data_IF_686933485158
#
_entry.id   IF_686933485158
#
_cell.length_a   1.000
_cell.length_b   1.000
_cell.length_c   1.000
_cell.angle_alpha   90.00
_cell.angle_beta   90.00
_cell.angle_gamma   90.00
#
_symmetry.space_group_name_H-M   'P 1'
#
loop_
_entity.id
_entity.type
_entity.pdbx_description
1 polymer ?
#
# COMPACT_ATOMS: atom_id res chain seq x y z
N UNK A 1 -61.39 -48.58 51.35
CA UNK A 1 -60.14 -49.46 51.57
C UNK A 1 -59.61 -49.82 49.59
N UNK A 2 -58.70 -50.39 49.22
CA UNK A 2 -57.75 -50.69 48.66
C UNK A 2 -57.29 -49.46 47.51
N UNK A 3 -56.59 -50.07 46.67
CA UNK A 3 -55.28 -50.79 47.09
C UNK A 3 -53.76 -49.68 47.08
N UNK A 4 -52.90 -49.68 47.53
CA UNK A 4 -51.68 -50.04 47.71
C UNK A 4 -50.90 -49.91 45.68
N UNK A 5 -50.55 -48.95 45.13
CA UNK A 5 -49.56 -49.44 43.84
C UNK A 5 -48.62 -48.79 43.93
N UNK A 6 -47.40 -49.82 43.98
CA UNK A 6 -45.76 -49.63 44.46
C UNK A 6 -45.70 -49.19 42.76
N UNK A 7 -45.41 -48.24 42.18
CA UNK A 7 -44.85 -47.55 41.00
C UNK A 7 -43.52 -47.49 41.34
N UNK A 8 -42.44 -48.20 40.17
CA UNK A 8 -41.25 -48.17 40.26
C UNK A 8 -40.54 -47.08 40.11
N UNK A 9 -39.34 -47.06 40.72
CA UNK A 9 -38.89 -45.38 40.72
C UNK A 9 -38.06 -45.55 39.01
N UNK A 10 -38.68 -44.70 37.81
CA UNK A 10 -37.99 -44.04 36.92
C UNK A 10 -36.70 -43.47 37.09
N UNK A 11 -35.26 -43.88 36.92
CA UNK A 11 -34.30 -43.32 37.27
C UNK A 11 -34.38 -43.05 35.96
N UNK A 12 -34.68 -41.73 35.93
CA UNK A 12 -34.00 -40.70 34.91
C UNK A 12 -32.86 -40.29 34.80
N UNK A 13 -31.95 -41.17 33.92
CA UNK A 13 -30.73 -40.73 33.64
C UNK A 13 -30.31 -39.12 33.29
N UNK A 14 -30.61 -38.31 33.60
CA UNK A 14 -30.20 -37.14 33.18
C UNK A 14 -28.82 -37.04 32.79
N UNK A 15 -28.72 -37.63 31.05
CA UNK A 15 -27.43 -36.75 30.47
C UNK A 15 -27.13 -35.71 30.71
N UNK A 16 -26.05 -35.36 31.15
CA UNK A 16 -25.32 -34.14 31.68
C UNK A 16 -24.80 -34.06 30.28
N UNK A 17 -24.97 -32.62 29.44
CA UNK A 17 -24.91 -31.94 27.95
C UNK A 17 -23.51 -31.86 28.76
N UNK A 18 -22.32 -32.58 28.54
CA UNK A 18 -20.63 -32.08 28.63
C UNK A 18 -20.63 -31.42 27.15
N UNK A 19 -20.92 -29.73 27.47
CA UNK A 19 -20.75 -28.85 26.93
C UNK A 19 -18.68 -29.00 26.90
N UNK A 20 -18.41 -29.33 25.42
CA UNK A 20 -16.62 -30.12 25.29
C UNK A 20 -16.37 -29.16 25.47
N UNK A 21 -15.07 -28.89 25.93
CA UNK A 21 -14.14 -27.94 25.51
C UNK A 21 -13.75 -27.62 24.07
N UNK A 22 -14.40 -28.67 23.31
CA UNK A 22 -13.96 -28.53 21.81
C UNK A 22 -15.10 -27.63 21.49
N UNK A 23 -16.29 -27.52 21.49
CA UNK A 23 -17.29 -26.56 21.19
C UNK A 23 -16.94 -24.59 21.86
N UNK A 24 -16.16 -24.78 22.93
CA UNK A 24 -15.67 -23.27 23.72
C UNK A 24 -14.70 -22.99 22.49
N UNK A 25 -14.15 -23.88 22.03
CA UNK A 25 -12.38 -23.57 21.77
C UNK A 25 -12.97 -22.83 20.22
N UNK A 26 -13.98 -23.99 19.67
CA UNK A 26 -14.45 -23.31 18.40
C UNK A 26 -15.01 -21.88 18.22
N UNK A 27 -16.14 -21.54 18.92
CA UNK A 27 -16.92 -20.35 19.42
C UNK A 27 -15.45 -19.41 19.73
N UNK A 28 -14.71 -19.75 20.48
CA UNK A 28 -13.33 -18.30 20.67
C UNK A 28 -12.67 -18.52 19.36
N UNK A 29 -12.34 -19.49 18.39
CA UNK A 29 -11.84 -19.33 17.20
C UNK A 29 -12.30 -18.11 16.01
N UNK A 30 -14.14 -18.34 16.20
CA UNK A 30 -14.86 -18.03 15.46
C UNK A 30 -14.42 -16.59 15.61
N UNK A 31 -15.00 -16.67 17.11
CA UNK A 31 -14.76 -14.75 17.58
C UNK A 31 -13.55 -13.83 17.28
N UNK A 32 -12.66 -14.56 17.33
CA UNK A 32 -10.87 -14.18 16.72
C UNK A 32 -10.87 -14.12 15.50
N UNK A 33 -11.25 -14.79 14.67
CA UNK A 33 -11.28 -14.72 13.07
C UNK A 33 -12.20 -13.74 12.60
N UNK A 34 -13.41 -13.18 13.29
CA UNK A 34 -14.09 -12.07 13.13
C UNK A 34 -13.26 -10.45 13.55
N UNK A 35 -13.08 -10.85 14.15
CA UNK A 35 -12.11 -9.34 14.72
C UNK A 35 -10.88 -9.22 13.72
N UNK A 36 -10.22 -10.41 13.48
CA UNK A 36 -9.07 -10.16 12.32
C UNK A 36 -9.70 -9.80 10.67
N UNK A 37 -11.01 -9.75 10.56
CA UNK A 37 -11.65 -9.84 9.21
C UNK A 37 -11.94 -8.32 9.47
N UNK A 38 -12.66 -7.76 10.94
CA UNK A 38 -13.53 -6.75 11.22
C UNK A 38 -11.86 -5.43 11.05
N UNK A 39 -10.76 -5.88 11.54
CA UNK A 39 -9.24 -4.98 11.60
C UNK A 39 -9.01 -5.06 10.03
N UNK A 40 -8.91 -5.98 9.33
CA UNK A 40 -8.81 -6.31 7.87
C UNK A 40 -9.96 -5.11 7.08
N UNK A 41 -10.56 -5.46 7.52
CA UNK A 41 -11.71 -4.25 6.76
C UNK A 41 -11.53 -3.09 7.05
N UNK A 42 -11.09 -2.17 8.27
CA UNK A 42 -10.87 -1.40 8.20
C UNK A 42 -9.48 -0.73 8.04
N UNK A 43 -8.58 -1.79 7.80
CA UNK A 43 -7.64 -1.41 7.28
C UNK A 43 -7.58 -0.67 5.78
N UNK A 44 -8.03 -2.23 5.18
CA UNK A 44 -8.65 -1.66 3.83
C UNK A 44 -9.40 -0.11 3.10
N UNK A 45 -10.29 0.08 4.57
CA UNK A 45 -10.92 0.77 4.49
C UNK A 45 -10.68 2.45 4.54
N UNK A 46 -9.64 2.24 5.46
CA UNK A 46 -8.70 3.57 5.56
C UNK A 46 -7.75 3.79 4.51
N UNK A 47 -7.45 2.68 3.54
CA UNK A 47 -6.76 2.71 2.50
C UNK A 47 -7.36 3.56 1.11
N UNK A 48 -8.97 3.31 1.35
CA UNK A 48 -9.86 4.16 0.49
C UNK A 48 -10.17 5.60 0.03
N UNK A 49 -9.44 6.53 1.18
CA UNK A 49 -9.74 7.66 0.77
C UNK A 49 -8.69 8.22 -0.01
N UNK A 50 -7.56 7.73 -0.66
CA UNK A 50 -6.96 8.33 -1.36
C UNK A 50 -7.96 8.82 -2.88
N UNK A 51 -8.66 9.75 -2.64
CA UNK A 51 -9.59 9.94 -3.55
C UNK A 51 -8.82 9.89 -5.12
N UNK A 52 -9.44 9.20 -5.75
CA UNK A 52 -8.83 9.09 -6.99
C UNK A 52 -9.45 10.23 -7.82
N UNK A 53 -8.41 10.94 -7.75
CA UNK A 53 -8.62 12.31 -8.99
C UNK A 53 -8.99 11.78 -10.34
N UNK A 54 -10.40 11.24 -10.63
CA UNK A 54 -10.52 10.84 -12.02
C UNK A 54 -10.43 12.14 -12.71
N UNK A 55 -9.59 12.96 -12.64
CA UNK A 55 -9.08 13.83 -13.95
C UNK A 55 -8.89 12.81 -15.08
N UNK A 56 -9.94 12.77 -15.77
CA UNK A 56 -9.05 12.48 -17.45
C UNK A 56 -8.22 12.48 -17.90
N UNK A 57 -7.05 12.36 -17.84
CA UNK A 57 -5.77 12.81 -18.20
C UNK A 57 -5.27 13.22 -19.54
N UNK A 58 -5.42 14.38 -19.51
CA UNK A 58 -4.40 15.25 -20.29
C UNK A 58 -3.57 16.02 -19.71
N UNK A 59 -2.59 15.39 -19.93
CA UNK A 59 -0.75 15.62 -19.72
C UNK A 59 -0.97 16.30 -18.36
N UNK A 60 -0.75 14.87 -17.30
CA UNK A 60 -0.21 14.86 -16.09
C UNK A 60 2.02 14.74 -15.73
N UNK A 61 2.23 14.76 -16.92
CA UNK A 61 3.95 14.79 -17.23
C UNK A 61 4.35 15.97 -16.70
N UNK A 62 5.47 16.04 -16.55
CA UNK A 62 6.33 17.45 -16.56
C UNK A 62 5.97 18.63 -17.36
N UNK A 63 5.89 19.60 -16.39
CA UNK A 63 5.58 20.82 -17.38
C UNK A 63 6.23 21.22 -18.03
N UNK A 64 7.57 21.33 -17.64
CA UNK A 64 9.24 21.36 -17.90
C UNK A 64 9.85 20.67 -17.54
N UNK A 65 11.43 20.20 -18.31
CA UNK A 65 11.87 19.25 -17.83
C UNK A 65 12.99 19.81 -19.04
N UNK A 66 14.52 19.52 -18.18
CA UNK A 66 15.71 19.83 -18.81
C UNK A 66 16.56 19.01 -18.58
N UNK A 67 17.35 18.32 -19.86
CA UNK A 67 18.59 17.61 -19.51
C UNK A 67 19.56 18.69 -20.26
N UNK A 68 20.56 18.42 -19.56
CA UNK A 68 22.30 18.28 -19.39
C UNK A 68 23.33 17.59 -19.04
N UNK A 69 24.56 17.48 -19.70
CA UNK A 69 25.39 16.55 -18.70
C UNK A 69 26.09 16.89 -17.20
N UNK A 70 25.52 17.79 -17.07
CA UNK A 70 25.58 18.10 -14.88
C UNK A 70 24.79 18.16 -14.63
N UNK A 71 23.34 17.99 -14.80
CA UNK A 71 22.21 18.40 -14.20
C UNK A 71 20.85 18.25 -14.89
N UNK A 72 19.82 17.41 -14.38
CA UNK A 72 18.19 17.46 -14.66
C UNK A 72 17.72 18.21 -14.13
N UNK A 73 16.74 18.94 -14.97
CA UNK A 73 15.71 19.68 -13.84
C UNK A 73 14.26 19.63 -14.40
N UNK A 74 13.30 19.52 -13.40
CA UNK A 74 11.77 19.55 -13.86
C UNK A 74 11.55 20.43 -12.97
N UNK A 75 9.72 20.99 -13.82
CA UNK A 75 8.73 21.58 -13.04
C UNK A 75 7.98 20.19 -13.28
N UNK A 76 7.29 19.47 -12.12
CA UNK A 76 5.88 18.67 -12.30
C UNK A 76 5.77 18.14 -11.52
N UNK A 77 4.39 17.50 -11.18
CA UNK A 77 3.99 16.85 -10.07
C UNK A 77 4.18 15.22 -9.72
N UNK A 78 4.20 14.77 -8.90
CA UNK A 78 4.33 13.47 -8.23
C UNK A 78 3.71 13.34 -7.25
N UNK A 79 3.37 11.64 -7.44
CA UNK A 79 2.18 11.06 -6.68
C UNK A 79 2.90 10.64 -4.93
N UNK A 80 4.45 11.03 -5.23
CA UNK A 80 5.14 11.16 -3.83
C UNK A 80 4.10 12.28 -2.65
N UNK A 81 3.55 13.43 -3.15
CA UNK A 81 2.98 14.63 -2.54
C UNK A 81 1.63 14.40 -2.39
N UNK A 82 0.83 13.49 -3.23
CA UNK A 82 0.08 12.74 -3.28
C UNK A 82 -0.77 13.29 -1.69
N UNK A 83 -0.59 12.98 -0.55
CA UNK A 83 -0.85 12.80 0.64
C UNK A 83 -0.40 14.31 1.12
N UNK A 84 0.02 15.01 0.67
CA UNK A 84 0.64 16.38 1.37
C UNK A 84 -0.25 17.48 0.28
N UNK A 85 0.40 18.03 -0.81
CA UNK A 85 0.23 18.97 -1.85
C UNK A 85 0.58 18.45 -2.90
N UNK A 86 -0.75 18.29 -3.95
CA UNK A 86 -0.30 17.46 -5.15
C UNK A 86 0.07 18.89 -6.18
N UNK A 87 0.73 19.60 -5.85
CA UNK A 87 1.18 21.30 -6.33
C UNK A 87 2.39 20.71 -7.36
N UNK A 88 2.40 21.26 -8.40
CA UNK A 88 3.93 21.50 -8.73
C UNK A 88 4.90 21.90 -8.08
N UNK A 89 6.26 21.10 -8.07
CA UNK A 89 6.79 21.40 -7.93
C UNK A 89 8.31 21.43 -8.29
N UNK A 90 9.19 22.67 -8.24
CA UNK A 90 10.72 22.58 -8.71
C UNK A 90 11.69 21.54 -8.29
N UNK A 91 12.27 20.96 -9.10
CA UNK A 91 13.42 19.87 -8.74
C UNK A 91 14.47 19.71 -9.75
N UNK A 92 16.05 20.12 -9.30
CA UNK A 92 17.30 19.89 -10.25
C UNK A 92 18.03 19.19 -8.78
N UNK A 93 18.69 18.29 -9.85
CA UNK A 93 19.75 17.29 -9.31
C UNK A 93 20.85 16.84 -10.16
N UNK A 94 21.76 16.86 -9.67
CA UNK A 94 23.28 16.48 -10.59
C UNK A 94 22.53 15.23 -11.75
N UNK A 95 23.04 15.16 -12.46
CA UNK A 95 23.05 14.17 -13.37
C UNK A 95 23.93 13.07 -13.38
N UNK A 96 23.79 12.40 -12.11
CA UNK A 96 24.84 11.55 -11.82
C UNK A 96 23.73 10.12 -11.10
N UNK A 97 24.01 8.98 -11.66
CA UNK A 97 23.52 8.08 -10.84
C UNK A 97 23.69 7.40 -10.00
N UNK A 98 22.85 7.09 -8.94
CA UNK A 98 23.90 6.73 -7.45
C UNK A 98 23.61 5.10 -7.58
N UNK A 99 22.95 4.84 -8.67
CA UNK A 99 23.13 2.70 -9.11
C UNK A 99 24.68 2.62 -9.30
N UNK A 100 24.53 3.18 -10.41
CA UNK A 100 25.19 2.61 -11.80
C UNK A 100 27.44 3.73 -11.04
N UNK A 101 26.56 4.78 -10.41
CA UNK A 101 27.74 5.75 -10.29
C UNK A 101 28.34 6.75 -11.66
N UNK A 102 27.50 6.78 -12.32
CA UNK A 102 27.85 7.60 -13.89
C UNK A 102 27.15 8.18 -13.74
N UNK A 103 27.78 9.60 -14.50
CA UNK A 103 27.39 10.83 -15.00
C UNK A 103 26.81 10.54 -16.46
N UNK A 104 25.53 11.99 -16.27
CA UNK A 104 25.03 12.05 -17.99
C UNK A 104 24.21 10.79 -18.08
N UNK A 105 23.96 10.05 -17.18
CA UNK A 105 22.93 9.25 -17.63
C UNK A 105 21.60 9.13 -17.83
N UNK A 106 21.38 10.10 -16.92
CA UNK A 106 19.99 10.42 -16.47
C UNK A 106 19.23 11.41 -17.57
N UNK A 107 17.52 10.44 -18.59
CA UNK A 107 17.08 11.65 -18.99
C UNK A 107 15.44 10.96 -18.57
N UNK A 108 14.35 11.83 -19.11
CA UNK A 108 12.86 12.25 -18.89
C UNK A 108 12.63 10.78 -19.75
N UNK A 109 11.69 10.53 -18.80
CA UNK A 109 10.68 9.32 -19.48
C UNK A 109 9.29 9.68 -19.13
N UNK A 110 7.85 9.61 -19.56
CA UNK A 110 6.86 9.49 -19.78
C UNK A 110 6.21 8.20 -19.75
N UNK A 111 5.78 7.24 -19.16
CA UNK A 111 5.01 6.08 -19.49
C UNK A 111 3.90 6.08 -18.96
N UNK A 112 3.21 4.35 -19.73
CA UNK A 112 1.40 4.55 -19.32
C UNK A 112 1.21 4.10 -17.55
N UNK A 113 2.40 3.65 -17.07
CA UNK A 113 2.91 3.37 -15.24
C UNK A 113 3.32 4.40 -14.36
N UNK A 114 3.78 4.96 -15.41
CA UNK A 114 4.19 6.73 -14.58
C UNK A 114 3.83 8.37 -15.58
N UNK A 115 2.54 8.26 -15.14
CA UNK A 115 1.91 9.71 -16.42
C UNK A 115 2.33 10.76 -15.90
N UNK A 116 2.99 10.85 -14.33
CA UNK A 116 3.87 12.26 -14.20
C UNK A 116 4.89 12.46 -14.88
N UNK A 117 5.77 11.12 -15.40
CA UNK A 117 6.85 11.01 -15.82
C UNK A 117 7.92 10.91 -14.34
N UNK A 118 9.01 10.75 -14.96
CA UNK A 118 10.33 9.86 -14.26
C UNK A 118 11.59 10.06 -14.84
N UNK A 119 13.13 10.43 -13.82
CA UNK A 119 14.49 10.15 -14.41
C UNK A 119 14.78 9.25 -14.12
N UNK A 120 15.31 8.38 -15.54
CA UNK A 120 15.81 6.89 -15.47
C UNK A 120 17.14 6.98 -16.05
N UNK A 121 17.81 6.11 -15.75
CA UNK A 121 19.20 5.76 -15.81
C UNK A 121 19.13 4.82 -17.20
N UNK A 122 19.83 6.04 -18.51
CA UNK A 122 19.95 5.05 -19.45
C UNK A 122 21.07 3.66 -19.23
N UNK A 123 21.71 4.00 -18.17
CA UNK A 123 22.90 2.51 -18.12
C UNK A 123 22.36 1.55 -17.49
N UNK A 124 21.42 1.76 -16.37
CA UNK A 124 21.29 0.61 -15.57
C UNK A 124 19.72 0.67 -15.33
N UNK A 125 18.63 1.39 -15.90
CA UNK A 125 17.14 1.46 -15.90
C UNK A 125 16.70 1.63 -14.60
N UNK A 126 18.17 2.41 -13.70
CA UNK A 126 16.85 2.63 -12.31
C UNK A 126 16.22 4.05 -12.43
N UNK A 127 15.25 4.29 -11.75
CA UNK A 127 14.15 5.04 -12.05
C UNK A 127 14.04 5.91 -10.64
N UNK A 128 13.71 6.93 -10.83
CA UNK A 128 13.55 8.02 -9.61
C UNK A 128 12.31 8.57 -10.06
N UNK A 129 11.97 9.20 -9.02
CA UNK A 129 10.69 10.51 -9.12
C UNK A 129 10.87 11.60 -9.62
N UNK A 130 10.23 12.05 -10.37
CA UNK A 130 10.46 13.32 -11.14
C UNK A 130 10.96 14.69 -10.33
N UNK A 131 10.27 14.85 -9.34
CA UNK A 131 10.18 15.93 -7.91
C UNK A 131 11.08 15.67 -7.20
N UNK A 132 11.33 14.78 -6.32
CA UNK A 132 11.25 13.81 -5.05
C UNK A 132 13.16 13.41 -5.30
N UNK A 133 13.20 12.96 -6.36
CA UNK A 133 14.72 12.44 -6.84
C UNK A 133 14.86 10.69 -6.14
N UNK A 134 13.49 10.60 -5.88
CA UNK A 134 13.30 9.20 -4.58
C UNK A 134 13.01 7.79 -5.96
N UNK A 135 14.29 6.83 -5.97
CA UNK A 135 14.18 5.63 -6.64
C UNK A 135 12.99 4.56 -6.39
N UNK A 136 12.59 4.58 -7.36
CA UNK A 136 11.33 3.63 -7.33
C UNK A 136 11.97 2.03 -7.01
N UNK A 137 12.22 1.51 -5.94
CA UNK A 137 12.88 0.44 -4.87
C UNK A 137 12.90 0.39 -3.93
N UNK A 138 13.06 -0.91 -3.28
CA UNK A 138 12.49 -1.17 -2.55
C UNK A 138 13.78 -0.79 -0.84
N UNK A 139 15.05 -0.64 -2.16
CA UNK A 139 16.34 -0.09 -1.34
C UNK A 139 16.44 1.12 -1.97
N UNK A 140 15.89 2.40 -1.08
CA UNK A 140 15.45 3.50 -1.68
C UNK A 140 17.17 4.38 -1.31
N UNK A 141 17.34 4.69 -2.93
CA UNK A 141 18.91 6.09 -3.41
C UNK A 141 17.99 7.11 -3.56
N UNK A 142 18.35 8.35 -3.24
CA UNK A 142 18.40 9.55 -3.66
C UNK A 142 19.31 10.16 -4.99
N UNK A 143 18.57 10.97 -5.81
CA UNK A 143 19.26 11.45 -6.75
C UNK A 143 19.93 12.78 -5.91
N UNK A 144 21.37 13.29 -5.87
CA UNK A 144 21.90 14.48 -5.17
C UNK A 144 21.29 15.50 -5.90
N UNK A 145 20.51 16.74 -4.93
CA UNK A 145 20.06 17.60 -5.34
C UNK A 145 21.06 18.88 -5.65
N UNK A 146 20.85 19.65 -6.46
CA UNK A 146 21.76 20.70 -7.24
C UNK A 146 21.61 22.18 -6.14
#
# INVERSE_FOLDING_TARGET
MKPVKVAAAKHTYKKKRVHTKAYYRKKVYKKKRVHTKAYYRKKVYKRKHVRVYRRTSRDVGASYHRVTSQYVESVGRCSCSLHTDYAEHRAAFRNHCPFCGRDGTLRYEKGPTCPEGMWVCSHCDADFCLVHGKSHTARARYLIRC
#
